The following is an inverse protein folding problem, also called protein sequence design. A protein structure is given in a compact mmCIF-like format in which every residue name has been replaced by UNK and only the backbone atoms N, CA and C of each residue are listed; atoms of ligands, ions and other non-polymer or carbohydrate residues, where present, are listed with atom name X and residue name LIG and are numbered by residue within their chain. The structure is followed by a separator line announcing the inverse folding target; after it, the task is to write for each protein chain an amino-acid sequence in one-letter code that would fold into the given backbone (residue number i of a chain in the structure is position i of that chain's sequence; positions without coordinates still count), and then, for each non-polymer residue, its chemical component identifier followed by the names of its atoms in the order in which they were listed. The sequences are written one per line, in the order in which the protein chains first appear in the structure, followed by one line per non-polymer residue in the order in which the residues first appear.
data_IF_928453249401
#
_entry.id   IF_928453249401
#
_cell.length_a   1.000
_cell.length_b   1.000
_cell.length_c   1.000
_cell.angle_alpha   90.00
_cell.angle_beta   90.00
_cell.angle_gamma   90.00
#
_symmetry.space_group_name_H-M   'P 1'
#
loop_
_entity.id
_entity.type
_entity.pdbx_description
1 polymer ?
#
# COMPACT_ATOMS: atom_id res chain seq x y z
N UNK A 1 17.40 -16.33 9.68
CA UNK A 1 16.96 -15.38 8.74
C UNK A 1 15.27 -14.57 8.74
N UNK A 2 15.08 -13.25 8.77
CA UNK A 2 13.83 -12.97 8.79
C UNK A 2 13.12 -13.15 7.61
N UNK A 3 12.10 -13.83 7.90
CA UNK A 3 11.22 -14.66 6.84
C UNK A 3 10.59 -13.41 6.08
N UNK A 4 11.52 -13.53 4.41
CA UNK A 4 11.03 -12.51 3.41
C UNK A 4 9.28 -13.26 2.56
N UNK A 5 8.75 -11.58 2.86
CA UNK A 5 7.96 -11.91 2.39
C UNK A 5 7.77 -12.35 0.74
N UNK A 6 6.90 -13.39 -0.27
CA UNK A 6 7.23 -13.22 -1.84
C UNK A 6 5.94 -12.35 -2.17
N UNK A 7 6.64 -11.54 -3.28
CA UNK A 7 5.57 -10.77 -3.95
C UNK A 7 5.52 -10.95 -5.23
N UNK A 8 4.91 -10.26 -6.77
CA UNK A 8 5.60 -10.14 -7.62
C UNK A 8 5.13 -8.68 -8.13
N UNK A 9 5.41 -8.16 -8.96
CA UNK A 9 5.14 -7.07 -9.79
C UNK A 9 4.17 -7.07 -11.55
N UNK A 10 3.02 -6.08 -11.51
CA UNK A 10 2.52 -6.43 -12.64
C UNK A 10 1.98 -5.69 -13.29
N UNK A 11 2.12 -5.03 -14.66
CA UNK A 11 1.65 -3.99 -15.40
C UNK A 11 0.47 -4.55 -16.32
N UNK A 12 -0.08 -3.68 -17.35
CA UNK A 12 -0.58 -4.13 -18.64
C UNK A 12 0.12 -4.91 -19.19
N UNK A 13 1.55 -5.43 -19.49
CA UNK A 13 2.49 -6.34 -19.84
C UNK A 13 1.69 -8.06 -19.41
N UNK A 14 1.68 -8.41 -18.09
CA UNK A 14 0.49 -9.76 -18.03
C UNK A 14 -0.51 -10.25 -18.51
N UNK A 15 -1.03 -8.93 -18.81
CA UNK A 15 -2.44 -9.32 -19.58
C UNK A 15 -3.84 -9.46 -18.71
N UNK A 16 -4.16 -11.06 -19.10
CA UNK A 16 -5.29 -11.48 -18.13
C UNK A 16 -4.77 -12.53 -16.72
N UNK A 17 -4.79 -11.91 -15.91
CA UNK A 17 -4.24 -12.64 -14.30
C UNK A 17 -5.59 -13.43 -13.99
N UNK A 18 -4.87 -15.05 -13.07
CA UNK A 18 -5.91 -15.67 -12.81
C UNK A 18 -5.68 -15.37 -11.09
N UNK A 19 -5.93 -13.92 -10.74
CA UNK A 19 -5.66 -13.72 -9.18
C UNK A 19 -6.22 -14.84 -7.80
N UNK A 20 -6.81 -15.68 -8.84
CA UNK A 20 -7.58 -17.19 -7.11
C UNK A 20 -5.89 -17.60 -7.14
N UNK A 21 -5.28 -18.29 -8.70
CA UNK A 21 -4.01 -19.03 -8.50
C UNK A 21 -2.72 -18.54 -8.09
N UNK A 22 -3.10 -17.09 -8.15
CA UNK A 22 -1.45 -16.12 -8.12
C UNK A 22 -1.67 -16.53 -6.76
N UNK A 23 -2.75 -16.30 -5.64
CA UNK A 23 -3.20 -15.85 -4.03
C UNK A 23 -2.46 -17.75 -3.65
N UNK A 24 -3.13 -18.50 -4.21
CA UNK A 24 -3.02 -20.29 -3.98
C UNK A 24 -1.43 -20.43 -4.30
N UNK A 25 -0.30 -19.77 -5.21
CA UNK A 25 1.38 -19.88 -5.69
C UNK A 25 1.88 -19.26 -4.64
N UNK A 26 1.77 -19.00 -3.26
CA UNK A 26 2.00 -18.70 -2.34
C UNK A 26 2.27 -16.68 -2.18
N UNK A 27 2.26 -16.16 -3.49
CA UNK A 27 2.41 -15.21 -3.38
C UNK A 27 1.54 -14.32 -2.82
N UNK A 28 2.41 -13.26 -1.79
CA UNK A 28 1.57 -12.83 -0.20
C UNK A 28 1.12 -11.12 -0.81
N UNK A 29 2.12 -10.37 -1.57
CA UNK A 29 1.96 -8.81 -2.22
C UNK A 29 1.57 -9.03 -3.93
N UNK A 30 1.62 -7.98 -4.21
CA UNK A 30 1.47 -7.49 -5.80
C UNK A 30 1.78 -5.75 -5.62
N UNK A 31 2.86 -5.60 -5.96
CA UNK A 31 3.22 -3.95 -6.66
C UNK A 31 2.42 -4.07 -8.41
N UNK A 32 1.69 -3.01 -8.64
CA UNK A 32 0.70 -2.74 -9.55
C UNK A 32 1.41 -1.27 -10.09
N UNK A 33 1.75 -1.15 -11.37
CA UNK A 33 1.44 -0.14 -12.14
C UNK A 33 0.51 0.46 -12.43
N UNK A 34 -0.11 1.77 -11.46
CA UNK A 34 -1.23 2.58 -12.07
C UNK A 34 -0.57 3.43 -13.16
N UNK A 35 0.79 3.94 -13.52
CA UNK A 35 0.73 4.79 -14.65
C UNK A 35 2.26 4.75 -15.02
N UNK A 36 2.20 5.79 -16.22
CA UNK A 36 3.74 5.21 -16.92
C UNK A 36 3.29 7.20 -17.30
N UNK A 37 4.39 7.86 -17.03
CA UNK A 37 4.43 9.56 -16.84
C UNK A 37 2.73 9.64 -16.56
N UNK A 38 2.04 10.35 -17.65
CA UNK A 38 0.59 11.12 -17.49
C UNK A 38 -0.57 9.92 -17.64
N UNK A 39 0.07 8.80 -18.49
CA UNK A 39 -0.64 7.61 -18.50
C UNK A 39 -1.03 6.82 -17.65
N UNK A 40 -2.74 6.26 -17.87
CA UNK A 40 -2.79 5.00 -16.86
C UNK A 40 -2.53 4.07 -17.38
N UNK A 41 -2.41 3.32 -16.45
CA UNK A 41 -2.02 1.67 -17.20
C UNK A 41 -3.34 0.75 -17.47
N UNK A 42 -3.28 0.28 -18.85
CA UNK A 42 -4.55 0.07 -19.10
C UNK A 42 -5.47 -1.31 -18.27
N UNK A 43 -4.59 -1.87 -17.40
CA UNK A 43 -4.80 -3.03 -17.05
C UNK A 43 -4.96 -2.60 -15.41
N UNK A 44 -4.62 -1.51 -14.54
CA UNK A 44 -3.66 -0.97 -13.60
C UNK A 44 -5.79 -1.36 -12.88
N UNK A 45 -7.10 -1.34 -12.91
CA UNK A 45 -7.89 -1.34 -12.22
C UNK A 45 -8.06 -2.74 -12.30
N UNK A 46 -8.32 -3.30 -13.23
CA UNK A 46 -8.45 -4.80 -12.98
C UNK A 46 -7.73 -5.49 -12.44
N UNK A 47 -6.39 -5.26 -12.57
CA UNK A 47 -5.60 -5.39 -11.30
C UNK A 47 -5.61 -5.23 -9.93
N UNK A 48 -5.43 -4.47 -9.94
CA UNK A 48 -6.06 -3.53 -8.40
C UNK A 48 -7.22 -4.63 -7.93
N UNK A 49 -8.17 -4.35 -8.19
CA UNK A 49 -9.39 -4.83 -7.88
C UNK A 49 -9.70 -6.73 -7.84
N UNK A 50 -8.76 -7.25 -8.87
CA UNK A 50 -8.57 -8.51 -8.69
C UNK A 50 -7.82 -8.99 -7.86
N UNK A 51 -6.73 -8.51 -7.70
CA UNK A 51 -6.00 -9.06 -6.59
C UNK A 51 -6.35 -8.81 -4.70
N UNK A 52 -6.88 -7.34 -4.79
CA UNK A 52 -7.66 -7.03 -3.56
C UNK A 52 -8.49 -8.00 -3.33
N UNK A 53 -9.78 -8.55 -3.82
CA UNK A 53 -10.56 -9.58 -3.78
C UNK A 53 -9.89 -11.18 -3.78
N UNK A 54 -9.15 -11.31 -4.31
CA UNK A 54 -8.02 -12.66 -3.79
C UNK A 54 -7.32 -12.26 -2.13
N UNK A 55 -7.49 -11.30 -1.98
CA UNK A 55 -6.82 -10.97 -0.71
C UNK A 55 -5.49 -10.97 -0.64
N UNK A 56 -5.08 -10.38 -2.08
CA UNK A 56 -3.69 -10.27 -1.88
C UNK A 56 -3.48 -8.60 -0.81
N UNK A 57 -2.13 -8.57 -0.75
CA UNK A 57 -2.22 -6.98 0.00
C UNK A 57 -0.99 -6.07 -1.32
N UNK A 58 -1.86 -4.88 -1.78
CA UNK A 58 -1.39 -4.75 -2.85
C UNK A 58 -0.92 -3.05 -2.55
N UNK A 59 0.18 -2.52 -3.44
CA UNK A 59 1.23 -1.57 -3.38
C UNK A 59 1.00 -1.12 -5.33
N UNK A 60 1.68 -0.06 -5.29
CA UNK A 60 1.51 0.62 -6.64
C UNK A 60 2.48 1.16 -7.06
N UNK A 61 3.30 1.40 -8.92
CA UNK A 61 3.93 2.05 -8.48
C UNK A 61 3.71 2.91 -10.09
N UNK A 62 4.60 4.25 -10.32
CA UNK A 62 4.21 5.04 -11.27
C UNK A 62 5.92 4.75 -12.00
N UNK A 63 5.86 4.16 -13.06
CA UNK A 63 6.93 4.43 -14.14
C UNK A 63 7.12 6.51 -14.46
N UNK A 64 8.13 6.51 -14.28
CA UNK A 64 8.48 8.09 -14.04
C UNK A 64 9.18 8.45 -15.94
N UNK A 65 8.62 9.51 -16.36
CA UNK A 65 9.32 10.25 -17.23
C UNK A 65 9.45 11.70 -17.42
N UNK A 66 9.23 11.96 -15.89
CA UNK A 66 9.61 13.39 -15.20
C UNK A 66 10.87 14.05 -14.93
N UNK A 67 11.11 15.12 -16.39
CA UNK A 67 12.57 15.28 -15.81
C UNK A 67 12.30 16.46 -15.32
N UNK A 68 11.70 17.25 -14.71
CA UNK A 68 11.48 18.78 -13.60
C UNK A 68 11.07 18.05 -12.54
N UNK A 69 10.77 18.84 -11.34
CA UNK A 69 10.20 18.74 -10.70
C UNK A 69 8.88 19.34 -10.42
N UNK A 70 8.49 20.22 -11.08
CA UNK A 70 7.00 20.44 -11.19
C UNK A 70 6.14 19.11 -12.19
N UNK A 71 6.59 18.33 -13.15
CA UNK A 71 6.27 17.19 -13.90
C UNK A 71 6.75 16.11 -12.76
N UNK A 72 7.12 16.14 -11.73
CA UNK A 72 7.13 14.85 -11.50
C UNK A 72 5.96 14.67 -10.09
N UNK A 73 5.61 16.42 -9.59
CA UNK A 73 4.13 16.78 -8.85
C UNK A 73 3.26 16.62 -9.78
N UNK A 74 2.97 16.53 -11.06
CA UNK A 74 1.98 16.53 -11.71
C UNK A 74 1.87 15.00 -12.37
N UNK A 75 2.74 14.28 -12.17
CA UNK A 75 2.83 12.90 -12.11
C UNK A 75 2.23 12.30 -11.15
N UNK A 76 3.10 12.95 -9.49
CA UNK A 76 2.55 12.24 -8.26
C UNK A 76 0.85 12.58 -8.10
N UNK A 77 0.53 13.27 -8.47
CA UNK A 77 -0.97 14.04 -8.64
C UNK A 77 -2.02 13.41 -9.64
N UNK A 78 -1.42 12.88 -10.67
CA UNK A 78 -2.42 12.11 -11.60
C UNK A 78 -2.40 10.65 -10.81
N UNK A 79 -0.87 9.96 -10.72
CA UNK A 79 -1.24 9.11 -9.51
C UNK A 79 -2.22 8.70 -8.47
N UNK A 80 -2.27 10.02 -7.62
CA UNK A 80 -3.24 10.18 -6.49
C UNK A 80 -4.52 10.28 -6.78
N UNK A 81 -4.83 10.76 -7.92
CA UNK A 81 -6.31 10.73 -8.59
C UNK A 81 -6.84 9.25 -9.08
N UNK A 82 -5.95 8.44 -9.28
CA UNK A 82 -5.48 6.92 -9.74
C UNK A 82 -5.94 5.99 -8.64
N UNK A 83 -5.68 6.06 -7.56
CA UNK A 83 -5.02 5.05 -6.41
C UNK A 83 -6.20 5.59 -5.09
N UNK A 84 -6.97 7.02 -5.37
CA UNK A 84 -7.65 7.14 -4.43
C UNK A 84 -8.50 6.37 -3.48
N UNK A 85 -9.37 5.43 -4.81
CA UNK A 85 -10.56 4.47 -4.23
C UNK A 85 -9.88 3.11 -3.61
N UNK A 86 -8.74 2.98 -3.77
CA UNK A 86 -8.25 1.70 -2.96
C UNK A 86 -7.37 2.05 -1.77
N UNK A 87 -7.37 1.04 -1.19
CA UNK A 87 -6.87 0.76 0.55
C UNK A 87 -5.30 -0.14 -0.29
N UNK A 88 -4.15 0.89 0.15
CA UNK A 88 -2.84 0.55 -0.31
C UNK A 88 -2.43 -0.34 0.80
N UNK A 89 -1.81 -1.60 1.01
CA UNK A 89 -1.53 -1.90 2.24
C UNK A 89 0.43 -1.95 1.78
N UNK A 90 0.47 -2.20 0.61
CA UNK A 90 2.43 -1.68 0.57
C UNK A 90 2.33 -0.43 -0.11
N UNK A 91 3.83 -0.08 -0.31
CA UNK A 91 4.04 1.37 -0.54
C UNK A 91 3.71 1.26 -2.06
N UNK A 92 3.82 3.16 -2.17
CA UNK A 92 3.71 3.65 -3.28
C UNK A 92 5.42 3.91 -3.92
N UNK A 93 5.56 3.17 -5.38
CA UNK A 93 6.77 3.49 -5.40
C UNK A 93 6.93 4.26 -6.90
N UNK A 94 8.34 5.62 -6.82
CA UNK A 94 8.61 6.06 -8.32
C UNK A 94 9.65 5.21 -8.48
N UNK A 95 9.25 4.65 -9.85
CA UNK A 95 10.00 3.84 -10.51
C UNK A 95 11.16 4.83 -11.31
N UNK A 96 12.02 4.81 -11.54
CA UNK A 96 13.29 5.46 -11.96
C UNK A 96 14.03 4.74 -12.87
N UNK A 97 13.71 4.34 -14.03
CA UNK A 97 14.70 3.93 -15.05
C UNK A 97 14.63 4.14 -16.18
N UNK A 98 13.97 5.00 -16.92
CA UNK A 98 14.20 5.35 -17.92
C UNK A 98 14.79 6.60 -18.88
N UNK A 99 15.73 5.53 -19.38
CA UNK A 99 17.62 6.34 -19.98
C UNK A 99 17.44 7.70 -20.47
N UNK A 100 15.98 7.98 -21.51
CA UNK A 100 15.91 8.87 -22.39
C UNK A 100 15.06 10.03 -21.90
N UNK A 101 14.95 9.96 -20.14
CA UNK A 101 14.06 11.22 -19.81
C UNK A 101 14.83 11.38 -18.25
N UNK A 102 14.98 11.12 -16.92
CA UNK A 102 15.14 11.11 -15.92
C UNK A 102 16.15 10.46 -16.14
N UNK A 103 16.70 9.06 -16.54
CA UNK A 103 18.41 9.33 -17.39
C UNK A 103 19.07 9.92 -17.64
N UNK A 104 18.91 11.07 -18.13
CA UNK A 104 19.48 12.26 -18.99
C UNK A 104 19.84 12.85 -17.71
N UNK A 105 19.38 13.29 -16.64
CA UNK A 105 19.71 14.54 -15.94
C UNK A 105 20.91 14.61 -15.51
N UNK A 106 21.23 15.31 -14.21
CA UNK A 106 22.61 15.02 -13.33
C UNK A 106 21.83 14.51 -12.24
N UNK A 107 22.81 14.11 -11.30
CA UNK A 107 22.73 12.95 -10.17
C UNK A 107 21.76 14.02 -8.91
N UNK A 108 21.82 15.22 -9.12
CA UNK A 108 21.58 16.32 -8.17
C UNK A 108 19.78 16.73 -8.75
N UNK A 109 19.84 17.02 -9.88
CA UNK A 109 18.61 17.22 -10.86
C UNK A 109 17.45 15.91 -10.57
N UNK A 110 18.15 14.92 -11.13
CA UNK A 110 17.28 13.54 -10.86
C UNK A 110 16.69 13.21 -9.36
N UNK A 111 17.55 13.55 -8.21
CA UNK A 111 17.00 13.71 -6.52
C UNK A 111 15.97 14.67 -6.39
N UNK A 112 16.23 15.93 -6.68
CA UNK A 112 15.46 16.88 -6.44
C UNK A 112 13.92 16.32 -7.13
N UNK A 113 13.93 15.47 -8.78
CA UNK A 113 12.86 15.16 -9.27
C UNK A 113 12.16 14.15 -8.13
N UNK A 114 13.03 12.83 -7.32
CA UNK A 114 12.98 11.85 -6.75
C UNK A 114 11.90 12.66 -5.67
N UNK A 115 12.66 13.68 -4.52
CA UNK A 115 11.79 14.37 -3.57
C UNK A 115 10.72 15.09 -3.98
N UNK A 116 10.73 15.85 -4.81
CA UNK A 116 8.98 16.72 -5.69
C UNK A 116 8.45 15.57 -5.69
N UNK A 117 8.41 14.33 -6.29
CA UNK A 117 7.37 13.23 -6.12
C UNK A 117 7.11 12.63 -4.97
N UNK A 118 7.95 12.18 -3.99
CA UNK A 118 7.48 12.24 -2.87
C UNK A 118 6.91 12.79 -1.88
N UNK A 119 7.40 14.55 -1.76
CA UNK A 119 6.90 15.40 -1.03
C UNK A 119 5.11 15.56 -1.28
N UNK A 120 4.80 15.18 -2.40
CA UNK A 120 3.49 14.84 -2.53
C UNK A 120 2.80 13.98 -2.27
N UNK A 121 3.59 12.50 -2.79
CA UNK A 121 3.01 11.07 -1.89
C UNK A 121 2.75 11.47 -0.62
N UNK A 122 4.16 11.55 0.06
CA UNK A 122 3.83 11.34 1.75
C UNK A 122 2.77 12.32 1.94
N UNK A 123 2.90 13.51 1.54
CA UNK A 123 1.96 14.73 1.81
C UNK A 123 0.58 14.62 1.48
N UNK A 124 0.25 12.76 1.34
CA UNK A 124 -1.15 12.60 0.97
C UNK A 124 -1.63 11.46 1.71
N UNK A 125 -0.24 11.58 2.58
CA UNK A 125 -0.29 10.25 3.67
C UNK A 125 0.10 8.65 3.06
N UNK A 126 0.56 8.53 1.97
CA UNK A 126 1.16 7.35 1.89
C UNK A 126 2.60 7.09 1.80
N UNK A 127 2.97 6.01 1.97
CA UNK A 127 4.29 5.36 2.35
C UNK A 127 5.23 5.46 1.08
N UNK A 128 6.11 6.43 1.02
CA UNK A 128 6.80 5.91 -1.05
C UNK A 128 8.03 5.34 -0.44
N UNK A 129 7.97 4.64 -1.77
CA UNK A 129 9.54 3.53 -1.42
C UNK A 129 10.13 3.80 -3.11
N UNK A 130 11.63 4.65 -3.44
CA UNK A 130 12.13 4.43 -4.65
C UNK A 130 12.41 2.77 -5.09
N UNK A 131 12.14 2.82 -6.00
CA UNK A 131 12.38 2.25 -7.04
C UNK A 131 13.48 2.40 -8.21
N UNK A 132 14.62 1.59 -8.67
CA UNK A 132 15.71 1.50 -9.43
C UNK A 132 16.45 0.26 -8.94
N UNK A 133 17.36 0.13 -10.38
CA UNK A 133 18.32 -0.93 -10.46
C UNK A 133 19.40 -0.45 -9.31
N UNK A 134 19.93 -1.83 -9.13
CA UNK A 134 21.35 -1.67 -8.02
C UNK A 134 22.26 -0.73 -8.95
N UNK A 135 22.56 -0.57 -10.17
CA UNK A 135 23.25 0.57 -10.55
C UNK A 135 22.85 1.76 -10.53
N UNK A 136 21.51 2.29 -10.68
CA UNK A 136 20.84 3.17 -10.56
C UNK A 136 20.98 3.99 -9.21
N UNK A 137 20.55 2.90 -8.56
CA UNK A 137 20.92 3.30 -6.97
C UNK A 137 21.59 3.66 -6.29
N UNK A 138 22.96 2.73 -6.66
CA UNK A 138 24.41 3.07 -6.48
C UNK A 138 25.30 4.57 -6.79
N UNK A 139 24.77 4.98 -8.28
CA UNK A 139 25.78 6.03 -9.10
C UNK A 139 24.55 6.67 -9.81
N UNK A 140 23.05 6.91 -8.90
CA UNK A 140 22.31 8.00 -10.28
C UNK A 140 22.23 8.77 -9.56
N UNK A 141 21.86 8.81 -7.77
CA UNK A 141 21.18 9.85 -7.32
C UNK A 141 22.28 10.55 -5.58
N UNK A 142 21.96 11.82 -5.29
CA UNK A 142 22.40 12.06 -3.95
C UNK A 142 22.81 11.06 -2.84
N UNK A 143 23.09 10.24 -2.22
CA UNK A 143 22.60 9.09 -1.67
C UNK A 143 22.38 9.31 -0.33
N UNK A 144 23.04 10.71 0.03
CA UNK A 144 22.20 11.35 1.38
C UNK A 144 20.87 11.93 1.41
N UNK A 145 20.11 11.77 0.49
CA UNK A 145 19.09 12.56 0.06
C UNK A 145 17.83 11.77 0.23
N UNK A 146 18.37 10.52 -0.63
CA UNK A 146 17.70 9.31 -0.98
C UNK A 146 17.59 8.54 0.66
N UNK A 147 18.37 8.59 0.97
CA UNK A 147 18.77 7.80 2.89
C UNK A 147 17.62 7.50 3.39
N UNK A 148 16.68 8.95 3.39
CA UNK A 148 15.36 8.25 4.53
C UNK A 148 14.16 7.81 3.20
N UNK A 149 14.07 7.71 2.13
CA UNK A 149 12.98 6.72 1.68
C UNK A 149 13.29 5.33 2.18
N UNK A 150 12.37 4.38 1.84
CA UNK A 150 12.71 2.66 1.59
C UNK A 150 13.05 2.83 0.07
N UNK A 151 13.64 1.48 -0.21
CA UNK A 151 14.36 1.23 -1.18
C UNK A 151 13.87 -0.14 -1.85
N UNK A 152 13.42 -0.51 -3.12
CA UNK A 152 13.18 -1.24 -3.75
C UNK A 152 13.78 -1.56 -5.17
N UNK A 153 15.09 -2.44 -4.67
CA UNK A 153 16.09 -2.76 -5.37
C UNK A 153 15.74 -3.33 -6.86
N UNK A 154 16.22 -3.60 -8.01
CA UNK A 154 15.85 -4.48 -9.53
C UNK A 154 17.81 -4.85 -9.03
N UNK A 155 18.00 -6.25 -8.72
CA UNK A 155 19.00 -7.09 -8.71
C UNK A 155 18.82 -8.48 -9.67
N UNK A 156 18.57 -8.88 -10.84
CA UNK A 156 18.87 -10.21 -11.09
C UNK A 156 19.82 -11.08 -10.43
N UNK A 157 20.06 -11.72 -9.62
CA UNK A 157 20.94 -12.48 -8.94
C UNK A 157 20.20 -12.88 -7.76
N UNK A 158 21.69 -14.42 -7.21
CA UNK A 158 20.39 -15.36 -6.43
C UNK A 158 20.74 -14.81 -4.80
N UNK A 159 21.66 -13.32 -4.79
CA UNK A 159 21.77 -12.68 -3.48
C UNK A 159 21.46 -10.99 -3.62
N UNK A 160 20.67 -10.52 -2.87
CA UNK A 160 21.11 -8.83 -2.68
C UNK A 160 22.25 -8.58 -2.56
N UNK A 161 23.11 -7.93 -3.21
CA UNK A 161 24.39 -7.09 -2.62
C UNK A 161 24.42 -5.68 -2.05
N UNK A 162 23.14 -5.11 -2.17
CA UNK A 162 22.41 -3.88 -1.57
C UNK A 162 22.28 -4.09 -0.61
N UNK A 163 22.48 -3.25 0.94
CA UNK A 163 22.11 -3.26 1.59
C UNK A 163 21.26 -2.12 2.40
N UNK A 164 20.13 -2.95 3.29
CA UNK A 164 18.75 -1.97 3.66
C UNK A 164 17.87 -1.71 2.95
N UNK A 165 17.80 -2.72 1.49
CA UNK A 165 16.88 -2.74 0.66
C UNK A 165 15.20 -2.79 1.47
N UNK A 166 14.19 -2.21 1.16
CA UNK A 166 13.06 -2.26 1.92
C UNK A 166 12.17 -4.02 0.93
N UNK A 167 12.55 -3.47 -0.29
CA UNK A 167 12.40 -4.99 -0.87
C UNK A 167 13.28 -5.20 -2.05
N UNK A 168 13.49 -6.10 -2.82
CA UNK A 168 14.21 -6.72 -3.70
C UNK A 168 13.70 -7.18 -4.88
N UNK A 169 13.72 -6.59 -6.42
CA UNK A 169 13.20 -7.75 -7.30
C UNK A 169 14.39 -8.23 -8.16
N UNK A 170 14.34 -9.86 -7.73
CA UNK A 170 15.13 -10.99 -7.67
C UNK A 170 15.41 -11.59 -9.49
N UNK A 171 14.14 -11.20 -10.36
CA UNK A 171 13.98 -12.26 -11.18
C UNK A 171 13.13 -11.48 -12.07
N UNK A 172 13.06 -10.92 -13.71
CA UNK A 172 12.22 -10.98 -14.42
C UNK A 172 11.60 -11.79 -15.28
N UNK A 173 12.01 -12.52 -15.10
CA UNK A 173 11.55 -14.09 -15.67
C UNK A 173 11.10 -15.38 -14.94
N UNK A 174 9.94 -14.83 -13.86
CA UNK A 174 9.30 -15.74 -13.02
C UNK A 174 8.33 -16.61 -13.79
N UNK A 175 8.14 -17.50 -13.19
CA UNK A 175 6.40 -18.44 -13.77
C UNK A 175 5.51 -18.27 -12.57
N UNK A 176 4.59 -18.05 -12.41
CA UNK A 176 3.59 -18.03 -11.44
C UNK A 176 1.94 -18.68 -12.08
N UNK A 177 1.35 -19.26 -11.41
CA UNK A 177 0.46 -20.20 -11.62
C UNK A 177 -0.72 -19.10 -11.98
N UNK A 178 -1.59 -18.57 -12.99
CA UNK A 178 -2.61 -18.01 -13.28
C UNK A 178 -1.68 -16.40 -13.90
N UNK A 179 -0.45 -16.32 -14.13
CA UNK A 179 0.06 -15.66 -15.14
C UNK A 179 0.76 -16.09 -16.73
N UNK A 180 0.20 -16.01 -17.47
CA UNK A 180 1.11 -16.06 -18.66
C UNK A 180 2.02 -15.50 -19.22
N UNK A 181 3.33 -16.48 -19.41
CA UNK A 181 4.63 -15.48 -19.44
C UNK A 181 4.82 -15.18 -18.46
N UNK A 182 6.20 -14.02 -18.52
CA UNK A 182 7.19 -13.47 -17.72
C UNK A 182 6.39 -12.76 -16.68
N UNK A 183 7.02 -12.98 -15.25
CA UNK A 183 6.29 -11.99 -13.80
C UNK A 183 7.39 -11.55 -13.48
N UNK A 184 7.80 -10.56 -13.01
CA UNK A 184 8.42 -9.93 -11.70
C UNK A 184 8.51 -10.65 -10.37
N UNK A 185 9.77 -11.23 -10.28
CA UNK A 185 9.60 -11.56 -8.47
C UNK A 185 9.83 -11.07 -7.46
N UNK A 186 9.50 -10.66 -6.56
CA UNK A 186 10.05 -9.79 -5.24
C UNK A 186 9.98 -10.67 -3.81
N UNK A 187 11.25 -10.04 -3.12
CA UNK A 187 10.70 -10.36 -1.65
C UNK A 187 10.25 -9.27 -0.95
N UNK A 188 10.12 -8.68 -0.02
CA UNK A 188 10.02 -7.67 1.09
C UNK A 188 10.78 -7.98 2.29
N UNK A 189 11.37 -7.30 3.13
CA UNK A 189 12.35 -7.60 4.23
C UNK A 189 11.59 -6.54 5.31
N UNK A 190 10.27 -6.17 5.29
CA UNK A 190 10.04 -5.26 5.81
C UNK A 190 8.17 -5.62 6.27
N UNK A 191 7.62 -5.49 7.38
CA UNK A 191 5.88 -5.25 7.06
C UNK A 191 5.59 -4.44 6.26
N UNK A 192 5.26 -4.17 5.42
CA UNK A 192 4.75 -2.88 5.20
C UNK A 192 3.06 -2.56 5.09
N UNK A 193 2.64 -3.39 5.65
CA UNK A 193 1.15 -3.74 6.22
C UNK A 193 1.39 -2.68 7.42
N UNK A 194 2.11 -2.58 8.31
CA UNK A 194 2.57 -2.14 9.56
C UNK A 194 2.80 -0.80 9.34
N UNK A 195 3.70 -0.76 8.37
CA UNK A 195 4.29 0.79 8.35
C UNK A 195 3.28 1.31 7.47
N UNK A 196 2.07 1.10 6.87
CA UNK A 196 1.47 1.81 5.99
C UNK A 196 0.41 1.93 6.71
N UNK A 197 -0.08 1.10 7.36
CA UNK A 197 -1.34 1.82 8.33
C UNK A 197 -0.57 1.28 10.16
N UNK A 198 -0.21 2.36 10.32
CA UNK A 198 0.19 2.07 11.78
C UNK A 198 -0.33 1.76 12.79
N UNK A 199 -1.48 2.71 13.01
CA UNK A 199 -2.42 2.69 13.94
C UNK A 199 -3.55 1.52 13.83
N UNK A 200 -3.61 0.39 12.60
CA UNK A 200 -4.55 -0.37 12.70
C UNK A 200 -3.80 -1.51 13.62
N UNK A 201 -2.36 -1.27 13.72
CA UNK A 201 -1.76 -2.44 14.50
C UNK A 201 -1.49 -1.74 16.22
N UNK A 202 -1.67 -0.96 16.56
CA UNK A 202 -1.66 0.22 17.52
C UNK A 202 -2.39 -0.53 18.66
N UNK A 203 -1.60 -0.85 19.65
CA UNK A 203 -2.31 -1.60 20.45
C UNK A 203 -2.83 -0.50 22.02
N UNK A 204 -3.54 -0.29 22.40
CA UNK A 204 -4.45 -0.08 23.44
C UNK A 204 -5.33 -0.41 24.26
N UNK A 205 -6.09 0.46 25.50
CA UNK A 205 -6.91 0.41 26.21
C UNK A 205 -8.29 0.79 25.45
N UNK A 206 -9.15 0.20 26.34
CA UNK A 206 -11.26 0.53 26.21
C UNK A 206 -11.00 1.54 27.29
N UNK A 207 -11.71 2.51 26.81
CA UNK A 207 -11.59 3.44 27.96
C UNK A 207 -13.47 3.54 27.71
N UNK A 208 -14.21 3.72 29.39
CA UNK A 208 -15.80 3.94 29.06
C UNK A 208 -15.94 5.24 30.33
N UNK A 209 -16.66 6.10 29.89
CA UNK A 209 -17.54 7.47 30.70
C UNK A 209 -18.93 7.39 30.17
N UNK A 210 -19.49 8.23 30.32
CA UNK A 210 -20.82 8.27 30.48
C UNK A 210 -21.33 8.91 29.34
N UNK A 211 -20.46 9.22 28.33
CA UNK A 211 -21.12 9.50 26.75
C UNK A 211 -20.60 8.34 26.14
N UNK A 212 -19.86 6.73 26.77
CA UNK A 212 -19.67 5.89 26.12
C UNK A 212 -18.09 5.39 26.11
N UNK A 213 -18.14 4.68 24.73
CA UNK A 213 -16.66 3.81 24.72
C UNK A 213 -15.43 4.72 23.92
N UNK A 214 -14.39 4.71 24.17
CA UNK A 214 -13.40 5.15 23.05
C UNK A 214 -12.22 4.36 23.49
N UNK A 215 -11.22 4.72 22.78
CA UNK A 215 -9.70 4.01 22.71
C UNK A 215 -8.93 4.36 22.82
N UNK A 216 -7.88 4.18 23.68
CA UNK A 216 -6.69 4.61 24.02
C UNK A 216 -5.51 4.30 23.63
N UNK A 217 -4.91 4.36 22.57
CA UNK A 217 -3.59 4.11 21.95
C UNK A 217 -2.53 4.15 22.85
N UNK A 218 -1.46 3.64 23.05
CA UNK A 218 -0.29 3.21 24.34
C UNK A 218 0.14 4.51 23.75
N UNK A 219 0.35 5.52 22.53
CA UNK A 219 1.19 6.60 22.66
C UNK A 219 -0.06 8.18 23.00
N UNK A 220 -1.69 7.76 23.61
CA UNK A 220 -2.46 8.61 24.35
C UNK A 220 -2.96 8.96 23.03
N UNK A 221 -2.67 8.61 21.91
CA UNK A 221 -3.52 9.09 20.60
C UNK A 221 -5.11 8.52 20.46
N UNK A 222 -5.83 8.60 20.17
CA UNK A 222 -7.10 7.43 19.71
C UNK A 222 -7.71 8.35 18.34
N UNK A 223 -8.69 6.76 17.91
CA UNK A 223 -9.04 7.18 16.64
C UNK A 223 -10.08 7.68 16.72
N UNK A 224 -10.77 8.53 15.25
CA UNK A 224 -11.77 9.22 14.82
C UNK A 224 -12.04 9.48 13.82
N UNK A 225 -13.36 9.54 13.22
CA UNK A 225 -13.72 9.41 11.80
C UNK A 225 -12.91 7.90 10.98
N UNK A 226 -13.17 7.31 11.98
CA UNK A 226 -12.63 5.75 11.08
C UNK A 226 -12.82 4.39 11.87
N UNK A 227 -13.18 3.24 10.99
CA UNK A 227 -12.71 2.16 11.13
C UNK A 227 -11.72 1.67 12.10
N UNK A 228 -11.62 1.09 12.51
CA UNK A 228 -10.52 0.10 13.56
C UNK A 228 -10.87 -0.86 14.06
N UNK A 229 -10.23 -2.09 13.59
CA UNK A 229 -10.09 -3.66 13.83
C UNK A 229 -9.15 -3.72 15.20
N UNK A 230 -10.18 -4.12 16.13
CA UNK A 230 -9.57 -4.36 17.47
C UNK A 230 -10.07 -5.99 17.95
N UNK A 231 -9.07 -6.83 18.22
CA UNK A 231 -8.63 -8.29 18.80
C UNK A 231 -9.55 -8.87 17.61
N UNK A 232 -9.25 -8.59 16.33
CA UNK A 232 -10.30 -8.89 15.25
C UNK A 232 -11.58 -8.61 14.93
N UNK A 233 -11.92 -8.12 15.84
CA UNK A 233 -13.60 -7.12 15.90
C UNK A 233 -13.41 -5.86 15.17
N UNK A 234 -14.53 -5.45 14.21
CA UNK A 234 -14.66 -4.26 13.89
C UNK A 234 -15.26 -2.69 14.41
N UNK A 235 -14.69 -1.64 14.93
CA UNK A 235 -15.13 -0.71 15.66
C UNK A 235 -15.23 0.65 14.30
N UNK A 236 -16.52 1.34 14.54
CA UNK A 236 -16.17 2.89 13.97
C UNK A 236 -16.05 3.67 15.20
N UNK A 237 -15.36 4.83 14.63
CA UNK A 237 -15.38 5.99 15.73
C UNK A 237 -15.40 7.10 15.25
N UNK A 238 -16.70 7.62 16.39
CA UNK A 238 -17.05 9.41 15.52
C UNK A 238 -16.39 10.02 15.74
N UNK A 239 -16.05 11.67 14.97
CA UNK A 239 -15.89 12.74 15.10
C UNK A 239 -15.29 12.83 16.48
N UNK A 240 -16.45 12.64 17.63
CA UNK A 240 -15.98 12.86 18.83
C UNK A 240 -14.58 11.88 19.82
N UNK A 241 -14.51 10.58 18.82
CA UNK A 241 -13.40 9.35 19.42
C UNK A 241 -14.15 8.84 19.87
N UNK A 242 -15.76 8.48 20.07
CA UNK A 242 -16.08 7.35 20.82
C UNK A 242 -16.52 6.68 19.92
N UNK A 243 -16.44 5.19 20.18
CA UNK A 243 -17.36 4.23 19.34
C UNK A 243 -18.54 4.09 19.12
N UNK A 244 -19.11 3.63 17.74
CA UNK A 244 -20.55 3.70 17.22
C UNK A 244 -21.16 2.62 17.86
N UNK A 245 -22.50 2.99 18.50
CA UNK A 245 -23.55 2.01 19.13
C UNK A 245 -24.95 2.17 17.91
N UNK A 246 -25.48 1.21 17.70
CA UNK A 246 -26.64 0.89 17.05
C UNK A 246 -26.46 1.22 15.54
N UNK A 247 -27.65 1.93 14.98
CA UNK A 247 -27.63 2.03 13.49
C UNK A 247 -26.86 3.25 12.91
N UNK A 248 -26.35 3.52 11.97
CA UNK A 248 -25.34 4.48 11.41
C UNK A 248 -25.42 4.21 9.74
N UNK A 249 -25.54 5.92 9.27
CA UNK A 249 -24.70 5.56 8.02
C UNK A 249 -23.35 5.90 7.94
N UNK A 250 -22.62 5.56 7.41
CA UNK A 250 -21.05 5.58 7.20
C UNK A 250 -20.97 5.35 5.61
N UNK A 251 -20.42 6.81 5.02
CA UNK A 251 -20.21 7.11 3.36
C UNK A 251 -22.01 7.33 2.97
N UNK A 252 -22.21 5.60 2.40
CA UNK A 252 -23.65 5.44 1.55
C UNK A 252 -23.91 4.31 1.73
N UNK A 253 -23.43 3.48 2.68
CA UNK A 253 -23.59 2.22 3.43
C UNK A 253 -23.96 2.57 4.78
N UNK A 254 -24.83 1.24 5.04
CA UNK A 254 -26.05 1.29 6.61
C UNK A 254 -25.19 0.12 6.96
N UNK A 255 -24.75 0.44 8.42
CA UNK A 255 -24.04 -0.28 9.40
C UNK A 255 -24.48 -0.35 10.83
N UNK A 256 -24.93 -1.83 11.42
CA UNK A 256 -25.31 -1.83 13.08
C UNK A 256 -24.09 -2.15 13.68
N UNK A 257 -23.65 -1.61 15.14
CA UNK A 257 -22.82 -1.98 16.18
C UNK A 257 -23.22 -1.86 17.24
N UNK A 258 -22.92 -2.93 17.89
CA UNK A 258 -23.73 -3.97 18.72
C UNK A 258 -24.33 -2.84 19.85
N UNK A 259 -25.56 -2.36 20.63
CA UNK A 259 -25.29 -1.73 21.73
C UNK A 259 -24.87 -1.95 23.28
N UNK A 260 -25.20 -3.59 23.45
CA UNK A 260 -24.45 -4.61 24.48
C UNK A 260 -23.92 -5.32 24.40
N UNK A 261 -22.79 -5.63 25.47
CA UNK A 261 -22.10 -7.41 25.72
C UNK A 261 -23.16 -8.08 25.80
N UNK A 262 -23.60 -9.39 24.87
CA UNK A 262 -24.12 -10.54 25.56
C UNK A 262 -23.68 -11.72 25.12
N UNK A 263 -21.85 -12.04 25.17
CA UNK A 263 -20.95 -12.62 25.43
C UNK A 263 -20.49 -13.29 23.70
N UNK A 264 -21.21 -13.10 23.12
CA UNK A 264 -20.93 -13.51 21.34
C UNK A 264 -20.22 -11.87 21.36
N UNK A 265 -21.13 -11.22 20.78
CA UNK A 265 -21.00 -9.51 20.48
C UNK A 265 -20.51 -9.16 21.38
N UNK A 266 -19.20 -8.19 21.53
CA UNK A 266 -18.69 -6.90 22.21
C UNK A 266 -19.74 -5.68 21.97
N UNK A 267 -19.81 -5.00 22.86
CA UNK A 267 -20.68 -3.77 22.73
C UNK A 267 -19.76 -2.81 21.96
N UNK A 268 -20.32 -1.79 21.01
CA UNK A 268 -19.84 -1.11 20.05
C UNK A 268 -19.21 -2.02 18.70
N UNK A 269 -19.26 -3.76 18.89
CA UNK A 269 -18.98 -4.09 17.57
C UNK A 269 -19.62 -3.96 16.56
N UNK A 270 -19.00 -3.59 15.55
CA UNK A 270 -19.76 -3.92 14.28
C UNK A 270 -20.11 -5.03 13.53
N UNK A 271 -21.46 -5.48 13.37
CA UNK A 271 -22.22 -6.17 12.86
C UNK A 271 -22.73 -6.08 11.43
N UNK A 272 -21.70 -6.93 10.56
CA UNK A 272 -22.39 -6.61 9.12
C UNK A 272 -23.88 -7.26 8.81
N UNK A 273 -25.16 -6.10 8.74
CA UNK A 273 -25.89 -6.49 8.33
C UNK A 273 -26.38 -6.53 6.77
N UNK A 274 -26.29 -7.87 6.49
CA UNK A 274 -27.26 -7.77 4.63
C UNK A 274 -28.42 -7.97 4.54
N UNK A 275 -29.13 -7.44 3.69
CA UNK A 275 -30.43 -7.21 3.67
C UNK A 275 -31.91 -8.38 4.29
N UNK A 276 -30.65 -9.52 4.88
CA UNK A 276 -31.62 -10.67 5.35
C UNK A 276 -31.12 -10.93 6.85
N UNK A 277 -30.72 -9.55 7.40
CA UNK A 277 -30.48 -9.71 8.83
C UNK A 277 -29.32 -10.86 9.66
N UNK A 278 -28.51 -11.62 8.55
CA UNK A 278 -27.43 -12.51 9.38
C UNK A 278 -26.27 -11.90 9.75
N UNK A 279 -25.75 -12.12 11.16
CA UNK A 279 -24.37 -11.21 11.39
C UNK A 279 -23.24 -13.04 11.16
N UNK A 280 -22.68 -12.22 10.38
CA UNK A 280 -20.71 -13.05 10.36
C UNK A 280 -19.88 -12.81 11.56
#
# INVERSE_FOLDING_TARGET
MADSIRGIDVSAWQGVIDWDKVKASGVKFVMIRAAYGMTADTKFKVNMEGAQKAGLDTGVYLYTLATTTAKAREEAQFLLSLIKPYRLTYPVAFDAEDSKTIGKLSNDARTSVVEAFFDVIEGAGYYGILYASLNWMNNYFVQSRIARYDKWVAQWSNELSYKGAGMWQYSATGRVPGINGDVDLNQAFKDYPSLTHPQENMQGKWIQNDLGWWYEYQDGSYPKLKWVKINDRWYYFGSNGYAYRGYHIIGDEPYYFAEHNDGILKECQCVITNSKGVVQ
#
